data_IF_430808216997
#
_entry.id   IF_430808216997
#
_cell.length_a   1.000
_cell.length_b   1.000
_cell.length_c   1.000
_cell.angle_alpha   90.00
_cell.angle_beta   90.00
_cell.angle_gamma   90.00
#
_symmetry.space_group_name_H-M   'P 1'
#
loop_
_entity.id
_entity.type
_entity.pdbx_description
1 polymer ?
#
# COMPACT_ATOMS: atom_id res chain seq x y z
N UNK A 1 -75.03 58.42 76.66
CA UNK A 1 -74.98 57.60 77.81
C UNK A 1 -75.84 56.44 77.34
N UNK A 2 -75.26 55.14 77.55
CA UNK A 2 -75.95 53.52 77.04
C UNK A 2 -76.66 53.20 78.63
N UNK A 3 -77.54 52.63 78.96
CA UNK A 3 -78.56 51.92 79.73
C UNK A 3 -77.62 51.62 81.03
N UNK A 4 -76.17 51.11 81.10
CA UNK A 4 -75.18 50.76 81.81
C UNK A 4 -74.16 51.61 82.05
N UNK A 5 -74.91 53.38 82.25
CA UNK A 5 -74.08 54.60 82.10
C UNK A 5 -72.51 54.70 82.02
N UNK A 6 -72.12 53.81 80.31
CA UNK A 6 -70.91 53.90 79.23
C UNK A 6 -71.11 55.04 78.32
N UNK A 7 -70.28 55.95 78.49
CA UNK A 7 -70.25 57.11 77.45
C UNK A 7 -69.81 56.03 75.83
N UNK A 8 -70.67 57.15 74.86
CA UNK A 8 -70.45 56.75 73.41
C UNK A 8 -70.28 57.78 72.92
N UNK A 9 -69.59 58.31 71.81
CA UNK A 9 -69.32 59.05 71.10
C UNK A 9 -69.98 59.26 70.10
N UNK A 10 -70.58 60.71 69.90
CA UNK A 10 -71.91 60.22 68.36
C UNK A 10 -70.45 60.86 67.17
N UNK A 11 -70.27 60.39 66.70
CA UNK A 11 -70.06 60.71 64.74
C UNK A 11 -70.87 61.56 64.31
N UNK A 12 -69.67 62.83 63.90
CA UNK A 12 -70.92 63.74 62.59
C UNK A 12 -70.47 63.91 61.45
N UNK A 13 -71.02 64.25 60.55
CA UNK A 13 -70.45 64.23 59.05
C UNK A 13 -69.54 64.62 58.84
N UNK A 14 -68.50 65.54 59.50
CA UNK A 14 -67.39 65.70 59.46
C UNK A 14 -65.98 64.90 59.86
N UNK A 15 -66.44 63.81 61.15
CA UNK A 15 -65.97 62.55 61.03
C UNK A 15 -66.40 61.84 59.88
N UNK A 16 -64.75 61.03 59.75
CA UNK A 16 -64.48 60.83 58.48
C UNK A 16 -63.83 59.03 58.60
N UNK A 17 -63.33 58.65 57.07
CA UNK A 17 -62.34 56.96 57.13
C UNK A 17 -61.23 57.69 57.13
N UNK A 18 -60.02 57.16 57.49
CA UNK A 18 -58.80 57.12 57.48
C UNK A 18 -58.09 56.37 56.31
N UNK A 19 -57.42 56.51 55.60
CA UNK A 19 -57.09 55.41 54.83
C UNK A 19 -55.25 55.66 53.97
N UNK A 20 -54.33 55.07 54.08
CA UNK A 20 -52.96 54.79 53.74
C UNK A 20 -52.50 53.66 53.05
N UNK A 21 -51.63 54.13 52.27
CA UNK A 21 -50.87 52.83 50.94
C UNK A 21 -49.72 52.69 51.74
N UNK A 22 -49.05 51.62 51.34
CA UNK A 22 -47.65 51.05 51.88
C UNK A 22 -46.39 52.22 51.41
N UNK A 23 -47.13 53.45 50.49
CA UNK A 23 -45.84 54.01 49.94
C UNK A 23 -46.30 55.46 49.71
N UNK A 24 -45.84 56.75 50.65
CA UNK A 24 -46.39 57.82 49.45
C UNK A 24 -45.83 58.25 48.27
N UNK A 25 -46.77 59.18 47.80
CA UNK A 25 -46.35 59.39 46.18
C UNK A 25 -45.64 60.10 46.12
N UNK A 26 -44.83 60.99 44.98
CA UNK A 26 -43.64 61.81 44.94
C UNK A 26 -44.70 63.47 45.74
N UNK A 27 -45.53 63.27 44.73
CA UNK A 27 -46.41 65.08 44.79
C UNK A 27 -47.56 64.65 45.34
N UNK A 28 -47.63 63.79 46.38
CA UNK A 28 -48.96 63.89 47.23
C UNK A 28 -48.25 64.47 48.72
N UNK A 29 -48.83 65.28 49.42
CA UNK A 29 -48.68 66.02 50.77
C UNK A 29 -48.27 65.07 52.05
N UNK A 30 -49.02 63.90 52.10
CA UNK A 30 -48.86 63.00 53.27
C UNK A 30 -49.63 61.47 52.43
N UNK A 31 -49.04 60.48 52.90
CA UNK A 31 -49.40 58.92 52.25
C UNK A 31 -50.84 58.50 53.00
N UNK A 32 -50.93 58.81 54.09
CA UNK A 32 -52.51 59.44 54.85
C UNK A 32 -53.53 59.98 53.98
N UNK A 33 -55.19 59.93 54.04
CA UNK A 33 -55.89 60.89 53.45
C UNK A 33 -57.22 60.31 54.49
N UNK A 34 -58.01 61.42 54.70
CA UNK A 34 -59.05 61.06 55.02
C UNK A 34 -60.31 61.84 54.26
N UNK A 35 -61.61 61.03 54.27
CA UNK A 35 -62.71 61.10 53.72
C UNK A 35 -63.94 61.38 54.51
N UNK A 36 -64.60 62.17 54.57
CA UNK A 36 -66.09 62.85 55.87
C UNK A 36 -66.80 61.75 55.38
N UNK A 37 -67.33 61.60 56.01
CA UNK A 37 -68.90 60.07 56.06
C UNK A 37 -69.74 60.97 54.89
N UNK A 38 -70.34 59.79 54.20
CA UNK A 38 -71.11 60.43 52.52
C UNK A 38 -70.06 60.56 51.38
N UNK A 39 -68.53 60.94 51.58
CA UNK A 39 -67.59 61.17 50.59
C UNK A 39 -67.23 59.80 50.03
N UNK A 40 -66.95 60.02 48.59
CA UNK A 40 -66.71 58.50 47.95
C UNK A 40 -65.64 58.56 47.94
N UNK A 41 -64.61 57.31 48.12
CA UNK A 41 -63.55 56.88 48.28
C UNK A 41 -63.30 55.75 46.56
N UNK A 42 -62.70 56.14 45.36
CA UNK A 42 -61.92 55.28 44.42
C UNK A 42 -60.42 54.58 44.84
N UNK A 43 -61.09 52.97 44.64
CA UNK A 43 -60.10 52.28 44.03
C UNK A 43 -59.73 51.87 42.54
N UNK A 44 -58.40 52.40 41.93
CA UNK A 44 -58.01 52.31 40.97
C UNK A 44 -56.64 51.65 40.35
N UNK A 45 -57.18 50.68 39.15
CA UNK A 45 -55.73 50.12 38.96
C UNK A 45 -55.62 50.25 37.43
N UNK A 46 -56.12 51.30 36.96
CA UNK A 46 -55.34 51.95 35.79
C UNK A 46 -55.57 51.08 34.55
N UNK A 47 -56.36 50.31 34.80
CA UNK A 47 -56.60 49.47 33.13
C UNK A 47 -58.51 49.95 32.80
N UNK A 48 -58.47 50.27 32.06
CA UNK A 48 -59.88 51.14 31.65
C UNK A 48 -60.43 50.08 30.28
N UNK A 49 -60.23 49.10 30.14
CA UNK A 49 -61.03 48.17 29.39
C UNK A 49 -60.98 46.51 30.04
N UNK A 50 -62.63 45.98 29.96
CA UNK A 50 -62.93 45.09 30.88
C UNK A 50 -62.03 43.47 30.58
N UNK A 51 -62.15 44.07 29.33
CA UNK A 51 -61.94 42.65 28.36
C UNK A 51 -59.95 42.47 28.63
N UNK A 52 -59.52 43.50 29.25
CA UNK A 52 -57.86 43.35 28.73
C UNK A 52 -57.67 42.49 30.44
N UNK A 53 -58.58 42.91 31.76
CA UNK A 53 -58.47 42.27 32.63
C UNK A 53 -58.76 40.75 32.53
N UNK A 54 -57.96 40.32 33.60
CA UNK A 54 -57.74 38.40 33.77
C UNK A 54 -59.31 38.18 34.59
N UNK A 55 -59.69 37.22 33.98
CA UNK A 55 -61.14 36.68 34.39
C UNK A 55 -60.45 35.96 35.72
N UNK A 56 -59.28 35.41 35.80
CA UNK A 56 -58.61 34.50 36.73
C UNK A 56 -58.69 35.70 38.15
N UNK A 57 -58.57 34.36 39.46
CA UNK A 57 -58.78 35.10 40.84
C UNK A 57 -57.10 35.52 41.35
N UNK A 58 -56.55 36.16 40.83
CA UNK A 58 -54.81 36.70 40.56
C UNK A 58 -54.94 37.03 41.61
N UNK A 59 -55.75 37.79 42.71
CA UNK A 59 -55.57 38.79 43.36
C UNK A 59 -56.36 38.18 44.56
N UNK A 60 -55.59 37.81 46.48
CA UNK A 60 -56.35 37.98 47.09
C UNK A 60 -56.26 39.25 48.42
N UNK A 61 -57.04 39.18 49.16
CA UNK A 61 -57.26 39.80 50.31
C UNK A 61 -57.19 39.41 51.83
N UNK A 62 -56.11 39.84 52.44
CA UNK A 62 -56.39 39.08 53.80
C UNK A 62 -56.47 39.94 55.01
N UNK A 63 -57.49 39.83 55.85
CA UNK A 63 -57.37 40.80 56.92
C UNK A 63 -56.73 40.22 58.08
N UNK A 64 -55.78 41.00 58.93
CA UNK A 64 -55.45 40.45 60.14
C UNK A 64 -56.42 40.63 60.93
N UNK A 65 -57.18 41.00 60.42
CA UNK A 65 -58.37 41.33 62.25
C UNK A 65 -58.36 42.94 63.00
N UNK A 66 -57.08 43.50 62.42
CA UNK A 66 -57.64 44.78 63.32
C UNK A 66 -57.24 45.98 62.50
N UNK A 67 -56.73 46.18 61.58
CA UNK A 67 -56.20 47.11 60.89
C UNK A 67 -55.44 47.29 59.82
N UNK A 68 -55.31 45.55 59.05
CA UNK A 68 -54.57 45.93 57.96
C UNK A 68 -55.44 44.72 57.17
N UNK A 69 -55.85 44.79 55.78
CA UNK A 69 -56.23 44.37 54.49
C UNK A 69 -54.65 43.91 53.76
N UNK A 70 -53.82 42.97 53.55
CA UNK A 70 -53.07 42.65 52.95
C UNK A 70 -53.27 42.11 51.63
N UNK A 71 -53.02 42.67 50.84
CA UNK A 71 -53.27 42.12 49.39
C UNK A 71 -51.88 41.18 48.67
N UNK A 72 -52.19 40.17 48.07
CA UNK A 72 -51.58 39.60 47.75
C UNK A 72 -51.83 38.63 46.69
N UNK A 73 -50.98 37.97 45.48
CA UNK A 73 -51.03 37.72 44.56
C UNK A 73 -51.16 35.96 44.42
N UNK A 74 -51.94 35.27 44.24
CA UNK A 74 -52.11 33.94 43.94
C UNK A 74 -50.65 33.12 43.22
N UNK A 75 -50.54 31.55 44.42
CA UNK A 75 -49.77 31.05 43.86
C UNK A 75 -49.20 30.67 42.28
N UNK A 76 -50.62 30.43 42.01
CA UNK A 76 -50.92 30.07 40.53
C UNK A 76 -51.71 31.05 39.89
N UNK A 77 -51.18 31.96 39.17
CA UNK A 77 -51.45 32.71 38.13
C UNK A 77 -52.21 32.53 36.95
N UNK A 78 -53.14 32.62 36.54
CA UNK A 78 -54.10 32.02 35.57
C UNK A 78 -54.51 32.89 34.37
N UNK A 79 -55.29 32.91 33.72
CA UNK A 79 -55.80 33.87 32.31
C UNK A 79 -54.82 35.21 31.73
N UNK A 80 -53.88 35.00 32.31
CA UNK A 80 -53.10 35.62 31.76
C UNK A 80 -52.41 35.44 30.14
N UNK A 81 -52.17 36.68 29.47
CA UNK A 81 -52.16 37.06 28.14
C UNK A 81 -50.44 36.84 27.94
N UNK A 82 -49.44 37.64 28.68
CA UNK A 82 -48.20 37.57 28.72
C UNK A 82 -47.73 38.18 29.94
N UNK A 83 -46.50 37.65 30.29
CA UNK A 83 -45.33 38.34 31.30
C UNK A 83 -44.33 38.65 30.40
N UNK A 84 -44.24 40.21 31.07
CA UNK A 84 -42.63 40.57 30.34
C UNK A 84 -42.13 41.65 31.33
N UNK A 85 -40.84 41.27 31.75
CA UNK A 85 -39.70 41.53 32.95
C UNK A 85 -38.57 42.53 32.20
N UNK A 86 -38.22 43.66 32.33
CA UNK A 86 -37.31 44.42 31.84
C UNK A 86 -36.02 44.45 32.76
N UNK A 87 -35.07 44.02 32.39
CA UNK A 87 -33.46 44.22 32.90
C UNK A 87 -33.45 45.67 32.97
N UNK A 88 -32.66 46.30 33.76
CA UNK A 88 -32.10 47.37 33.51
C UNK A 88 -30.74 47.79 34.12
N UNK A 89 -30.05 48.62 33.40
CA UNK A 89 -28.75 49.21 34.03
C UNK A 89 -28.76 50.12 35.44
N UNK A 90 -27.87 50.39 35.91
CA UNK A 90 -27.84 51.21 37.70
C UNK A 90 -28.48 52.66 37.40
N UNK A 91 -28.69 53.11 35.70
CA UNK A 91 -29.37 54.33 35.40
C UNK A 91 -31.30 53.92 35.10
N UNK A 92 -31.10 52.94 35.61
CA UNK A 92 -32.54 52.80 35.38
C UNK A 92 -32.92 52.56 33.70
N UNK A 93 -31.94 52.29 32.64
CA UNK A 93 -32.22 52.01 31.30
C UNK A 93 -32.18 50.76 31.34
N UNK A 94 -33.59 50.22 30.32
CA UNK A 94 -33.94 49.08 29.44
C UNK A 94 -32.13 48.49 28.57
N UNK A 95 -31.94 47.50 29.29
CA UNK A 95 -31.14 46.76 28.79
C UNK A 95 -31.33 45.40 28.12
N UNK A 96 -31.74 44.76 28.34
CA UNK A 96 -33.05 43.44 27.93
C UNK A 96 -34.56 43.33 28.26
N UNK A 97 -35.25 42.69 27.60
CA UNK A 97 -36.78 42.27 27.87
C UNK A 97 -37.01 40.98 27.94
N UNK A 98 -37.25 40.01 28.77
CA UNK A 98 -38.04 38.78 28.19
C UNK A 98 -39.73 39.11 28.15
N UNK A 99 -40.05 38.24 27.50
CA UNK A 99 -41.38 38.24 26.86
C UNK A 99 -41.73 36.55 27.07
N UNK A 100 -42.77 36.38 28.27
CA UNK A 100 -43.33 34.70 27.98
C UNK A 100 -44.95 35.19 27.33
N UNK A 101 -44.93 34.14 26.56
CA UNK A 101 -46.63 34.28 25.92
C UNK A 101 -47.02 33.58 25.45
N UNK A 102 -47.73 33.27 24.62
CA UNK A 102 -48.49 32.28 24.15
C UNK A 102 -47.31 31.58 22.91
N UNK A 103 -46.46 32.45 22.46
CA UNK A 103 -45.24 31.63 21.22
C UNK A 103 -44.37 31.42 22.46
N UNK A 104 -44.17 31.38 23.39
CA UNK A 104 -43.18 31.03 24.35
C UNK A 104 -42.03 32.27 25.16
N UNK A 105 -41.24 31.31 25.19
CA UNK A 105 -39.80 32.89 26.32
C UNK A 105 -39.15 33.09 24.79
N UNK A 106 -38.67 34.89 25.00
CA UNK A 106 -38.06 35.60 24.24
C UNK A 106 -37.60 36.06 25.17
N UNK A 107 -35.78 36.58 25.14
CA UNK A 107 -35.45 37.31 25.51
C UNK A 107 -34.62 38.25 24.40
N UNK A 108 -35.11 39.84 24.64
CA UNK A 108 -34.31 40.50 23.47
C UNK A 108 -33.68 41.57 24.55
N UNK A 109 -32.21 41.34 23.91
CA UNK A 109 -31.32 42.79 24.78
C UNK A 109 -31.71 43.90 23.96
N UNK A 110 -31.10 45.10 24.19
CA UNK A 110 -31.43 46.26 23.78
C UNK A 110 -30.10 46.94 22.95
N UNK A 111 -29.10 46.10 23.14
CA UNK A 111 -28.48 45.82 21.41
C UNK A 111 -27.92 44.99 21.55
N UNK A 112 -27.91 44.37 20.42
CA UNK A 112 -27.43 42.90 19.66
C UNK A 112 -26.14 43.42 18.60
N UNK A 113 -25.33 42.20 19.24
CA UNK A 113 -23.84 42.28 18.53
C UNK A 113 -23.60 41.99 17.38
N UNK A 114 -22.67 42.26 16.64
CA UNK A 114 -22.80 41.61 14.61
C UNK A 114 -23.11 40.33 14.70
N UNK A 115 -24.15 40.25 13.84
CA UNK A 115 -25.04 38.48 13.26
C UNK A 115 -25.36 38.06 14.69
N UNK A 116 -25.80 38.81 15.53
CA UNK A 116 -27.00 38.26 16.43
C UNK A 116 -28.36 38.73 16.88
N UNK A 117 -29.12 38.03 17.24
CA UNK A 117 -30.60 37.94 17.33
C UNK A 117 -30.91 37.97 18.59
N UNK A 118 -32.40 38.20 18.87
CA UNK A 118 -32.57 37.68 20.36
C UNK A 118 -33.27 35.88 20.38
N UNK A 119 -32.43 35.45 21.99
CA UNK A 119 -32.68 33.95 22.32
C UNK A 119 -34.29 34.29 22.13
N UNK A 120 -34.74 32.96 21.96
CA UNK A 120 -35.26 32.36 22.26
C UNK A 120 -36.13 30.71 22.04
N UNK A 121 -37.27 30.45 23.11
CA UNK A 121 -37.72 28.89 23.36
C UNK A 121 -39.16 29.34 22.71
N UNK A 122 -39.55 28.12 21.52
CA UNK A 122 -40.66 28.05 20.85
C UNK A 122 -41.10 27.17 20.46
N UNK A 123 -42.34 26.90 20.25
CA UNK A 123 -43.02 25.77 19.36
C UNK A 123 -41.98 25.22 18.58
N UNK A 124 -41.06 25.84 18.02
CA UNK A 124 -40.30 25.37 16.86
C UNK A 124 -39.14 25.08 17.37
N UNK A 125 -38.71 25.21 18.50
CA UNK A 125 -37.52 24.84 19.46
C UNK A 125 -36.87 25.91 20.07
N UNK A 126 -35.40 25.65 20.20
CA UNK A 126 -34.68 26.52 20.92
C UNK A 126 -33.53 27.43 19.44
N UNK A 127 -33.43 28.83 19.23
CA UNK A 127 -32.75 29.86 18.74
C UNK A 127 -32.32 30.45 19.88
N UNK A 128 -30.48 30.20 20.32
CA UNK A 128 -29.61 30.82 20.99
C UNK A 128 -29.34 32.46 20.00
N UNK A 129 -30.19 32.99 19.02
CA UNK A 129 -29.52 33.97 18.87
C UNK A 129 -27.93 34.61 18.07
N UNK A 130 -27.88 33.02 17.69
CA UNK A 130 -26.43 33.26 17.05
C UNK A 130 -25.05 33.48 18.22
N UNK A 131 -25.44 33.48 19.87
CA UNK A 131 -24.64 33.00 20.42
C UNK A 131 -23.85 31.97 20.72
N UNK A 132 -22.62 31.77 21.79
CA UNK A 132 -21.69 30.48 21.71
C UNK A 132 -22.80 30.07 22.85
N UNK A 133 -23.00 28.44 22.86
CA UNK A 133 -23.41 27.64 24.13
C UNK A 133 -22.33 27.04 24.36
N UNK A 134 -22.09 27.29 25.30
CA UNK A 134 -21.11 26.90 26.98
C UNK A 134 -21.39 25.92 27.31
N UNK A 135 -20.92 25.03 28.64
CA UNK A 135 -20.95 23.86 29.32
C UNK A 135 -21.49 22.90 28.68
N UNK A 136 -21.74 22.55 27.51
CA UNK A 136 -21.99 21.62 26.88
C UNK A 136 -21.65 19.82 27.26
N UNK A 137 -22.14 19.21 27.86
CA UNK A 137 -21.56 18.08 27.95
C UNK A 137 -21.40 16.87 26.96
N UNK A 138 -20.68 16.22 26.96
CA UNK A 138 -20.43 15.14 25.83
C UNK A 138 -21.82 15.09 25.26
N UNK A 139 -22.48 14.31 24.37
CA UNK A 139 -23.73 14.14 23.69
C UNK A 139 -23.47 12.05 23.30
N UNK A 140 -22.34 11.92 23.88
CA UNK A 140 -21.56 10.57 23.70
C UNK A 140 -21.69 9.80 24.98
N UNK A 141 -23.17 9.64 25.37
CA UNK A 141 -23.72 8.80 26.66
C UNK A 141 -24.84 8.09 26.87
N UNK A 142 -25.01 7.61 26.91
CA UNK A 142 -26.38 6.67 27.12
C UNK A 142 -27.27 7.11 28.29
N UNK A 143 -28.74 6.66 27.95
CA UNK A 143 -29.50 7.33 29.32
C UNK A 143 -29.88 7.32 30.29
N UNK A 144 -28.13 6.60 31.25
CA UNK A 144 -27.75 5.94 32.52
C UNK A 144 -26.83 6.92 32.53
N UNK A 145 -25.89 7.95 31.59
CA UNK A 145 -24.81 8.65 31.56
C UNK A 145 -23.69 8.24 31.91
N UNK A 146 -23.77 6.88 31.26
CA UNK A 146 -22.36 6.28 30.92
C UNK A 146 -21.76 6.55 29.25
N UNK A 147 -20.53 6.93 29.49
CA UNK A 147 -19.68 7.18 28.25
C UNK A 147 -20.08 6.26 27.00
N UNK A 148 -20.20 6.63 25.42
CA UNK A 148 -20.54 5.58 24.58
C UNK A 148 -19.81 6.33 23.80
N UNK A 149 -19.11 4.71 22.96
CA UNK A 149 -18.25 5.40 22.01
C UNK A 149 -18.83 5.36 20.67
N UNK A 150 -17.97 6.49 19.69
CA UNK A 150 -19.09 7.08 18.41
C UNK A 150 -19.27 5.66 18.01
N UNK A 151 -18.30 5.19 17.57
CA UNK A 151 -18.66 3.87 16.61
C UNK A 151 -19.96 2.76 17.25
N UNK A 152 -20.21 2.96 18.73
CA UNK A 152 -21.39 2.07 19.36
C UNK A 152 -23.06 2.80 19.84
N UNK A 153 -22.25 4.29 18.94
CA UNK A 153 -23.87 4.98 19.00
C UNK A 153 -24.92 4.98 18.56
N UNK A 154 -26.09 4.61 19.29
CA UNK A 154 -27.11 4.51 18.49
C UNK A 154 -28.72 4.72 18.75
N UNK A 155 -29.63 5.39 18.16
CA UNK A 155 -30.70 5.62 18.99
C UNK A 155 -30.86 6.85 19.38
N UNK A 156 -31.21 7.27 20.45
CA UNK A 156 -31.16 8.98 20.83
C UNK A 156 -29.82 9.53 20.99
N UNK A 157 -28.80 8.38 21.08
CA UNK A 157 -27.34 9.04 21.37
C UNK A 157 -26.60 9.64 20.07
N UNK A 158 -27.32 9.32 19.11
CA UNK A 158 -26.82 10.00 17.67
C UNK A 158 -27.53 10.95 17.38
N UNK A 159 -28.71 11.61 18.13
CA UNK A 159 -29.53 12.55 17.70
C UNK A 159 -28.93 13.80 18.90
N UNK A 160 -28.00 13.51 20.44
CA UNK A 160 -27.55 14.12 21.05
C UNK A 160 -26.42 15.20 20.29
N UNK A 161 -25.99 16.59 21.31
CA UNK A 161 -25.19 17.66 20.51
C UNK A 161 -23.79 16.83 21.10
N UNK A 162 -23.02 17.56 20.10
CA UNK A 162 -21.29 17.03 20.17
C UNK A 162 -21.00 18.42 20.54
N UNK A 163 -19.95 18.21 21.29
CA UNK A 163 -19.10 19.32 22.31
C UNK A 163 -17.88 19.42 21.15
N UNK A 164 -16.78 20.58 21.49
CA UNK A 164 -15.98 20.28 20.72
C UNK A 164 -14.84 19.59 21.09
N UNK A 165 -14.73 19.15 22.90
CA UNK A 165 -13.90 17.67 22.62
C UNK A 165 -14.19 16.79 21.87
N UNK A 166 -15.15 16.27 21.49
CA UNK A 166 -16.02 15.21 20.82
C UNK A 166 -15.10 15.63 19.39
N UNK A 167 -15.46 16.43 18.89
CA UNK A 167 -14.88 16.88 17.57
C UNK A 167 -13.27 16.61 17.38
N UNK A 168 -12.81 17.51 18.10
CA UNK A 168 -11.10 16.87 18.74
C UNK A 168 -10.98 15.21 18.25
N UNK A 169 -11.37 14.94 18.75
CA UNK A 169 -11.67 12.93 18.56
C UNK A 169 -11.60 13.03 17.48
N UNK A 170 -12.40 13.11 16.68
CA UNK A 170 -12.82 12.90 14.78
C UNK A 170 -11.80 13.63 14.33
N UNK A 171 -10.81 14.88 14.17
CA UNK A 171 -10.12 15.31 14.14
C UNK A 171 -8.76 14.46 13.85
N UNK A 172 -8.54 14.05 15.27
CA UNK A 172 -7.29 13.07 15.22
C UNK A 172 -7.08 11.99 14.34
N UNK A 173 -8.53 11.67 14.16
CA UNK A 173 -8.05 10.19 13.11
C UNK A 173 -8.39 10.85 12.23
N UNK A 174 -9.12 11.93 11.49
CA UNK A 174 -9.48 12.42 9.87
C UNK A 174 -7.94 12.64 10.21
N UNK A 175 -6.82 13.44 10.27
CA UNK A 175 -5.62 13.37 9.94
C UNK A 175 -4.92 12.49 10.36
N UNK A 176 -4.97 11.52 10.59
CA UNK A 176 -4.34 10.31 10.58
C UNK A 176 -3.88 9.73 8.70
N UNK A 177 -2.73 10.33 8.18
CA UNK A 177 -2.49 9.72 7.03
C UNK A 177 -1.81 8.45 6.93
N UNK A 178 -1.87 7.65 5.81
CA UNK A 178 -0.87 6.60 6.23
C UNK A 178 0.44 6.75 4.90
N UNK A 179 1.46 7.23 5.80
CA UNK A 179 2.67 7.26 5.16
C UNK A 179 2.95 6.01 4.26
N UNK A 180 2.86 6.25 2.80
CA UNK A 180 3.87 5.30 1.93
C UNK A 180 4.94 5.19 1.40
N UNK A 181 5.98 4.90 1.67
CA UNK A 181 7.37 5.41 1.57
C UNK A 181 8.25 3.88 0.24
N UNK A 182 9.00 3.90 -0.67
CA UNK A 182 9.69 3.15 -1.64
C UNK A 182 11.25 3.37 -0.59
N UNK A 183 12.06 2.01 -0.97
CA UNK A 183 13.35 2.15 -0.39
C UNK A 183 14.00 2.88 0.73
N UNK A 184 12.72 2.42 1.83
CA UNK A 184 12.91 2.76 3.45
C UNK A 184 12.46 4.31 3.65
N UNK A 185 12.62 5.04 2.90
CA UNK A 185 12.42 6.57 3.34
C UNK A 185 12.22 7.54 2.38
N UNK A 186 12.20 7.00 0.86
CA UNK A 186 11.27 7.75 -0.17
C UNK A 186 10.29 8.00 -0.57
N UNK A 187 9.33 9.66 -0.67
CA UNK A 187 8.43 9.71 -0.37
C UNK A 187 8.21 10.04 -1.96
N UNK A 188 6.39 9.75 -2.21
CA UNK A 188 6.10 9.84 -3.41
C UNK A 188 6.08 11.73 -3.80
N UNK A 189 6.43 11.69 -4.54
CA UNK A 189 6.01 13.40 -5.42
C UNK A 189 4.78 14.29 -4.95
N UNK A 190 4.43 14.83 -5.43
CA UNK A 190 3.22 15.95 -4.97
C UNK A 190 2.17 15.32 -6.30
N UNK A 191 0.64 15.36 -6.06
CA UNK A 191 0.15 14.75 -7.11
C UNK A 191 -0.31 15.53 -7.63
N UNK A 192 -0.52 15.19 -9.34
CA UNK A 192 -0.56 16.27 -10.54
C UNK A 192 -2.19 16.96 -9.80
N UNK A 193 -2.07 18.34 -10.39
CA UNK A 193 -3.49 18.63 -10.61
C UNK A 193 -4.65 18.32 -11.13
N UNK A 194 -5.63 18.13 -10.49
CA UNK A 194 -6.91 18.13 -10.84
C UNK A 194 -7.15 16.75 -11.20
N UNK A 195 -6.46 15.93 -10.26
CA UNK A 195 -6.72 14.31 -9.87
C UNK A 195 -5.76 13.81 -10.55
N UNK A 196 -5.11 14.33 -11.49
CA UNK A 196 -4.00 13.53 -12.49
C UNK A 196 -2.90 12.74 -11.50
N UNK A 197 -2.62 11.74 -11.90
CA UNK A 197 -1.13 11.27 -11.36
C UNK A 197 -0.20 11.80 -11.05
N UNK A 198 0.55 12.18 -9.96
CA UNK A 198 2.05 13.18 -10.17
C UNK A 198 3.12 12.36 -10.87
N UNK A 199 4.46 12.23 -10.73
CA UNK A 199 5.57 11.82 -11.12
C UNK A 199 5.73 10.88 -10.05
N UNK A 200 6.32 9.89 -10.83
CA UNK A 200 7.22 8.71 -9.50
C UNK A 200 8.63 9.35 -9.19
N UNK A 201 8.66 8.37 -7.92
CA UNK A 201 9.90 8.84 -7.13
C UNK A 201 11.50 8.81 -8.65
N UNK A 202 12.29 9.24 -8.29
CA UNK A 202 13.60 9.38 -8.98
C UNK A 202 14.06 7.98 -9.26
N UNK A 203 13.88 7.59 -10.65
CA UNK A 203 14.47 5.98 -11.13
C UNK A 203 15.75 5.60 -10.74
N UNK A 204 16.38 6.10 -10.17
CA UNK A 204 17.85 6.10 -9.31
C UNK A 204 17.84 5.97 -8.08
N UNK A 205 16.93 6.05 -7.32
CA UNK A 205 16.99 5.70 -5.99
C UNK A 205 16.88 3.72 -5.52
N UNK A 206 15.89 3.41 -6.20
CA UNK A 206 15.87 2.02 -6.48
C UNK A 206 15.15 1.20 -6.97
N UNK A 207 14.15 -0.19 -6.76
CA UNK A 207 13.32 -0.77 -7.61
C UNK A 207 12.33 -0.79 -7.50
N UNK A 208 12.00 -0.03 -6.78
CA UNK A 208 10.62 0.60 -6.95
C UNK A 208 10.12 1.69 -6.30
N UNK A 209 9.47 2.06 -7.38
CA UNK A 209 8.70 3.51 -7.36
C UNK A 209 7.39 3.67 -7.26
N UNK A 210 7.22 5.46 -6.72
CA UNK A 210 6.19 5.28 -6.08
C UNK A 210 5.97 6.90 -6.79
N UNK A 211 4.04 6.74 -7.23
CA UNK A 211 3.30 7.97 -7.45
C UNK A 211 2.47 8.15 -6.81
N UNK A 212 1.76 9.26 -6.43
CA UNK A 212 0.57 10.05 -5.93
C UNK A 212 -0.95 10.56 -6.84
N UNK A 213 -2.01 9.99 -6.34
CA UNK A 213 -2.76 10.77 -6.76
C UNK A 213 -3.70 11.48 -5.60
N UNK A 214 -4.19 12.61 -5.77
CA UNK A 214 -5.43 13.03 -4.82
C UNK A 214 -6.39 13.76 -5.19
N UNK A 215 -7.66 12.41 -5.28
CA UNK A 215 -9.34 13.23 -5.50
C UNK A 215 -9.51 14.58 -4.80
N UNK A 216 -11.07 15.12 -5.39
CA UNK A 216 -11.65 16.30 -4.86
C UNK A 216 -12.24 15.80 -3.58
N UNK A 217 -12.08 14.72 -2.86
CA UNK A 217 -12.36 14.55 -1.49
C UNK A 217 -10.86 14.49 -0.48
N UNK A 218 -10.00 15.03 -1.55
CA UNK A 218 -8.47 14.93 -0.49
C UNK A 218 -8.23 13.30 -0.32
N UNK A 219 -9.07 12.42 -0.51
CA UNK A 219 -7.89 10.84 -0.78
C UNK A 219 -6.44 10.77 -1.31
N UNK A 220 -5.76 10.38 -0.79
CA UNK A 220 -4.59 10.04 -1.71
C UNK A 220 -4.42 8.55 -2.06
N UNK A 221 -4.46 7.97 -3.41
CA UNK A 221 -3.99 6.88 -3.67
C UNK A 221 -2.96 7.03 -4.34
N UNK A 222 -1.83 5.82 -4.16
CA UNK A 222 -0.08 5.49 -4.00
C UNK A 222 -0.57 4.43 -5.46
N UNK A 223 0.24 4.81 -6.58
CA UNK A 223 0.51 3.92 -7.26
C UNK A 223 2.11 3.46 -7.43
N UNK A 224 2.64 1.91 -7.27
CA UNK A 224 3.36 1.62 -7.62
C UNK A 224 4.09 1.34 -8.77
N UNK A 225 5.45 1.12 -9.23
CA UNK A 225 5.69 0.37 -10.53
C UNK A 225 7.12 -0.39 -9.97
N UNK A 226 7.73 -1.00 -11.03
CA UNK A 226 8.72 -1.71 -10.98
C UNK A 226 9.49 -0.56 -11.76
N UNK A 227 10.76 -0.33 -11.42
CA UNK A 227 11.73 0.09 -12.39
C UNK A 227 12.18 -0.25 -13.46
N UNK A 228 12.87 0.39 -14.29
CA UNK A 228 13.15 -0.29 -16.13
C UNK A 228 14.43 -0.87 -15.37
N UNK A 229 14.75 -0.49 -14.63
CA UNK A 229 16.16 -1.39 -14.15
C UNK A 229 15.97 -1.70 -12.66
N UNK A 230 16.17 -3.66 -12.63
CA UNK A 230 15.59 -3.92 -11.36
C UNK A 230 17.38 -4.20 -10.79
N UNK A 231 18.19 -3.70 -9.85
CA UNK A 231 19.43 -3.85 -9.43
C UNK A 231 18.67 -4.89 -8.09
N UNK A 232 19.53 -6.24 -7.87
CA UNK A 232 19.55 -7.28 -6.89
C UNK A 232 21.02 -7.19 -6.04
N UNK A 233 21.19 -7.71 -5.18
CA UNK A 233 22.40 -7.05 -4.71
C UNK A 233 23.03 -6.03 -4.00
N UNK A 234 24.01 -5.47 -3.22
CA UNK A 234 24.82 -4.90 -3.25
C UNK A 234 26.86 -4.74 -3.54
N UNK A 235 26.96 -3.72 -4.28
CA UNK A 235 28.55 -3.49 -4.44
C UNK A 235 28.83 -3.48 -2.37
N UNK A 236 30.04 -3.97 -2.73
CA UNK A 236 30.59 -4.00 -1.28
C UNK A 236 31.62 -2.62 -1.29
N UNK A 237 32.22 -2.06 -0.26
CA UNK A 237 32.93 -0.83 -0.50
C UNK A 237 34.35 -0.72 -0.16
N UNK A 238 35.71 -0.67 -0.18
CA UNK A 238 36.87 -0.85 0.26
C UNK A 238 37.37 -1.98 0.34
N UNK A 239 36.87 -2.98 -1.22
CA UNK A 239 37.72 -4.74 -1.39
C UNK A 239 37.40 -5.39 -0.24
N UNK A 240 36.04 -5.35 0.27
CA UNK A 240 35.02 -6.02 1.11
C UNK A 240 33.76 -6.74 0.03
N UNK A 241 33.86 -7.67 -0.04
CA UNK A 241 32.75 -8.28 -0.78
C UNK A 241 31.28 -7.62 -0.65
N UNK A 242 30.97 -7.59 -1.71
CA UNK A 242 28.67 -7.42 -1.51
C UNK A 242 28.35 -8.09 -1.09
N UNK A 243 26.84 -8.23 -1.19
CA UNK A 243 26.02 -9.18 -1.37
C UNK A 243 25.44 -9.39 -2.70
N UNK A 244 25.44 -10.47 -2.54
CA UNK A 244 24.64 -11.59 -3.93
C UNK A 244 23.28 -11.50 -4.13
N UNK A 245 22.99 -10.27 -5.63
CA UNK A 245 21.66 -10.74 -5.50
C UNK A 245 21.19 -11.87 -6.51
N UNK A 246 20.35 -12.53 -5.70
CA UNK A 246 19.56 -13.81 -6.85
C UNK A 246 18.51 -13.55 -6.90
N UNK A 247 17.79 -14.23 -7.86
CA UNK A 247 16.56 -14.50 -8.58
C UNK A 247 16.23 -15.86 -8.75
N UNK A 248 15.44 -16.03 -7.61
CA UNK A 248 14.76 -17.68 -7.60
C UNK A 248 13.37 -18.13 -8.36
N UNK A 249 13.45 -18.83 -9.92
CA UNK A 249 12.54 -19.21 -10.45
C UNK A 249 11.88 -20.39 -10.33
N UNK A 250 11.01 -20.94 -9.91
CA UNK A 250 10.64 -22.11 -9.54
C UNK A 250 9.90 -22.45 -10.82
N UNK A 251 9.80 -23.81 -11.72
CA UNK A 251 9.01 -24.08 -12.28
C UNK A 251 8.30 -24.71 -11.91
N UNK A 252 6.43 -24.70 -12.67
CA UNK A 252 5.67 -26.13 -12.34
C UNK A 252 5.75 -26.67 -11.60
N UNK A 253 7.17 -27.78 -11.84
CA UNK A 253 7.16 -29.18 -10.94
C UNK A 253 8.20 -28.99 -10.03
N UNK A 254 8.21 -28.00 -9.66
CA UNK A 254 9.37 -27.43 -8.47
C UNK A 254 10.41 -27.20 -8.69
N UNK A 255 11.07 -27.23 -9.64
CA UNK A 255 12.55 -27.13 -10.38
C UNK A 255 13.01 -26.11 -10.96
N UNK A 256 14.17 -25.87 -10.14
CA UNK A 256 14.74 -24.48 -10.64
C UNK A 256 15.13 -24.56 -12.22
N UNK A 257 14.46 -24.18 -13.14
CA UNK A 257 14.07 -23.20 -14.12
C UNK A 257 14.19 -21.81 -14.28
N UNK A 258 15.06 -21.50 -15.02
CA UNK A 258 15.99 -19.50 -15.53
C UNK A 258 15.82 -19.87 -16.77
N UNK A 259 14.26 -18.85 -17.24
CA UNK A 259 14.47 -19.40 -18.68
C UNK A 259 15.02 -17.85 -18.96
N UNK A 260 15.85 -17.95 -19.56
CA UNK A 260 16.62 -16.29 -19.99
C UNK A 260 16.47 -16.39 -21.38
N UNK A 261 15.76 -15.61 -22.19
CA UNK A 261 15.54 -14.88 -23.08
C UNK A 261 16.57 -13.77 -23.58
N UNK A 262 17.88 -13.99 -24.08
CA UNK A 262 18.40 -13.67 -24.60
C UNK A 262 18.53 -13.87 -26.04
N UNK A 263 18.37 -12.59 -26.63
CA UNK A 263 18.60 -12.21 -28.38
C UNK A 263 19.97 -12.70 -28.61
N UNK A 264 20.82 -12.47 -27.57
CA UNK A 264 22.47 -12.02 -28.17
C UNK A 264 22.61 -13.56 -26.79
N UNK A 265 21.90 -14.70 -26.77
CA UNK A 265 22.69 -15.79 -25.71
C UNK A 265 22.59 -15.65 -24.33
N UNK A 266 23.39 -16.79 -23.62
CA UNK A 266 23.31 -16.90 -22.16
C UNK A 266 24.94 -16.85 -21.71
N UNK A 267 25.27 -16.03 -21.22
CA UNK A 267 26.72 -15.90 -20.69
C UNK A 267 26.61 -16.26 -18.92
N UNK A 268 27.00 -17.38 -18.38
CA UNK A 268 27.48 -18.18 -16.87
C UNK A 268 28.49 -17.58 -16.63
N UNK A 269 28.68 -16.87 -15.98
CA UNK A 269 29.82 -16.18 -15.24
C UNK A 269 30.16 -16.52 -13.75
N UNK A 270 30.96 -17.64 -13.79
CA UNK A 270 31.41 -17.72 -12.37
C UNK A 270 31.80 -16.37 -11.67
N UNK A 271 32.52 -17.08 -10.17
CA UNK A 271 32.39 -15.84 -9.08
C UNK A 271 33.46 -15.07 -9.17
N UNK A 272 34.35 -15.14 -10.21
CA UNK A 272 35.43 -14.25 -10.17
C UNK A 272 35.45 -13.71 -11.77
N UNK A 273 34.34 -13.64 -12.44
CA UNK A 273 34.83 -13.43 -13.81
C UNK A 273 35.02 -14.82 -14.64
N UNK A 274 35.70 -15.04 -14.54
CA UNK A 274 36.64 -16.40 -14.91
C UNK A 274 36.24 -17.60 -15.55
N UNK A 275 34.61 -18.48 -14.89
CA UNK A 275 34.51 -19.69 -15.57
C UNK A 275 33.08 -19.30 -16.07
N UNK A 276 32.57 -19.37 -17.44
CA UNK A 276 31.43 -19.97 -17.91
C UNK A 276 31.40 -21.02 -18.98
N UNK A 277 30.15 -21.96 -18.58
CA UNK A 277 30.01 -23.13 -19.89
C UNK A 277 29.44 -21.21 -21.02
N UNK A 278 29.87 -21.25 -21.99
CA UNK A 278 29.34 -20.87 -23.43
C UNK A 278 28.79 -21.88 -24.00
N UNK A 279 27.38 -21.77 -24.01
CA UNK A 279 26.39 -22.15 -24.89
C UNK A 279 25.52 -21.35 -26.10
N UNK A 280 26.65 -21.00 -26.99
CA UNK A 280 25.84 -20.27 -27.84
C UNK A 280 24.88 -20.66 -29.33
N UNK A 281 23.82 -20.80 -29.22
CA UNK A 281 22.85 -20.61 -30.17
C UNK A 281 22.31 -19.52 -30.97
N UNK A 282 22.23 -18.72 -31.45
CA UNK A 282 22.02 -18.08 -32.04
C UNK A 282 20.81 -18.65 -33.20
N UNK A 283 19.32 -17.67 -33.00
CA UNK A 283 18.12 -18.19 -33.51
C UNK A 283 18.27 -18.83 -35.32
N UNK A 284 17.80 -19.69 -35.73
CA UNK A 284 18.14 -19.77 -36.96
C UNK A 284 15.99 -21.05 -37.28
N UNK A 285 15.41 -20.27 -37.15
CA UNK A 285 14.42 -20.81 -37.87
C UNK A 285 14.55 -21.03 -39.37
N UNK A 286 13.71 -22.58 -39.38
CA UNK A 286 14.09 -23.11 -41.02
C UNK A 286 15.02 -23.16 -41.49
N UNK A 287 15.83 -24.29 -41.95
CA UNK A 287 16.54 -25.28 -42.54
C UNK A 287 16.57 -24.60 -44.24
N UNK A 288 17.67 -23.98 -44.29
CA UNK A 288 18.64 -24.27 -45.49
C UNK A 288 20.05 -24.03 -45.31
N UNK A 289 20.49 -23.22 -44.32
CA UNK A 289 22.33 -22.20 -44.08
C UNK A 289 21.83 -22.07 -42.30
N UNK A 290 22.59 -23.99 -41.71
CA UNK A 290 22.46 -23.74 -40.80
C UNK A 290 23.62 -23.34 -39.96
N UNK A 291 24.07 -22.42 -39.22
CA UNK A 291 25.09 -21.70 -38.78
C UNK A 291 25.63 -22.83 -37.50
N UNK A 292 26.98 -22.88 -37.37
CA UNK A 292 27.78 -23.52 -36.36
C UNK A 292 27.01 -23.68 -34.98
N UNK A 293 26.76 -24.50 -33.88
CA UNK A 293 26.67 -24.50 -32.50
C UNK A 293 28.19 -24.77 -32.06
N UNK A 294 28.55 -24.06 -31.56
CA UNK A 294 30.20 -24.16 -30.89
C UNK A 294 29.80 -24.49 -28.97
N UNK A 295 30.58 -25.42 -28.34
CA UNK A 295 30.29 -26.29 -27.31
C UNK A 295 32.10 -25.66 -26.63
N UNK A 296 32.36 -25.14 -26.12
CA UNK A 296 34.25 -24.94 -25.60
C UNK A 296 34.48 -25.05 -24.10
N UNK A 297 34.97 -26.02 -23.69
CA UNK A 297 35.76 -25.89 -22.56
C UNK A 297 37.08 -25.09 -22.53
N UNK A 298 37.75 -24.44 -21.82
CA UNK A 298 38.87 -23.66 -22.06
C UNK A 298 39.80 -23.76 -20.61
N UNK A 299 40.73 -23.75 -20.51
CA UNK A 299 41.61 -23.11 -19.08
C UNK A 299 41.91 -21.22 -19.05
N UNK A 300 41.36 -20.78 -18.17
CA UNK A 300 41.82 -19.07 -18.26
C UNK A 300 43.15 -18.69 -18.99
N UNK A 301 43.01 -18.15 -19.52
CA UNK A 301 44.46 -17.31 -20.00
C UNK A 301 45.20 -16.25 -18.80
N UNK A 302 46.13 -16.19 -19.06
CA UNK A 302 46.70 -15.42 -18.12
C UNK A 302 46.36 -13.92 -18.45
N UNK A 303 46.08 -13.24 -17.40
CA UNK A 303 45.64 -11.62 -17.47
C UNK A 303 44.66 -10.83 -18.01
N UNK A 304 43.69 -12.05 -18.37
CA UNK A 304 42.10 -11.36 -18.88
C UNK A 304 42.44 -11.91 -20.02
N UNK A 305 43.11 -12.25 -20.76
CA UNK A 305 42.37 -12.86 -21.94
C UNK A 305 41.78 -14.40 -22.15
N UNK A 306 41.07 -14.92 -23.42
CA UNK A 306 40.27 -16.04 -23.27
C UNK A 306 41.46 -16.63 -23.18
N UNK A 307 40.74 -17.77 -22.58
CA UNK A 307 41.73 -19.05 -22.47
C UNK A 307 41.59 -19.62 -24.09
N UNK A 308 42.70 -20.72 -24.57
CA UNK A 308 42.54 -21.60 -25.98
C UNK A 308 41.50 -22.60 -25.32
N UNK A 309 40.78 -23.25 -26.38
CA UNK A 309 39.16 -24.24 -25.91
C UNK A 309 40.56 -25.63 -25.85
N UNK A 310 40.22 -26.13 -24.56
CA UNK A 310 41.01 -27.69 -24.31
C UNK A 310 40.00 -28.14 -25.38
N UNK A 311 38.62 -28.25 -25.27
CA UNK A 311 37.72 -29.42 -26.49
C UNK A 311 36.83 -28.10 -26.72
N UNK A 312 36.44 -28.04 -28.30
CA UNK A 312 35.17 -27.98 -29.05
C UNK A 312 34.77 -28.72 -29.56
N UNK A 313 33.05 -28.97 -29.30
CA UNK A 313 32.25 -29.46 -30.31
C UNK A 313 31.69 -28.70 -31.35
N UNK A 314 31.64 -28.89 -32.31
CA UNK A 314 31.29 -28.01 -33.46
C UNK A 314 30.38 -29.12 -34.32
N UNK A 315 29.64 -28.46 -35.30
CA UNK A 315 28.80 -29.08 -36.39
C UNK A 315 28.88 -28.01 -37.47
N UNK A 316 29.24 -28.36 -39.11
CA UNK A 316 29.18 -27.59 -39.92
C UNK A 316 28.69 -28.41 -41.07
N UNK A 317 27.88 -27.63 -41.85
CA UNK A 317 27.10 -28.50 -43.25
C UNK A 317 26.75 -30.01 -42.83
N UNK A 318 26.19 -29.98 -41.42
CA UNK A 318 25.47 -31.52 -41.35
C UNK A 318 26.58 -32.42 -40.69
N UNK A 319 27.82 -31.93 -40.63
CA UNK A 319 29.05 -32.50 -40.50
C UNK A 319 29.63 -32.63 -38.79
N UNK A 320 29.61 -33.29 -37.88
CA UNK A 320 29.89 -33.13 -36.18
C UNK A 320 31.33 -33.02 -36.39
N UNK A 321 31.62 -32.06 -35.50
CA UNK A 321 33.47 -32.23 -35.28
C UNK A 321 33.58 -31.87 -33.69
N UNK A 322 34.60 -32.70 -33.34
CA UNK A 322 35.60 -32.98 -31.99
C UNK A 322 36.78 -32.27 -32.16
N UNK A 323 36.86 -30.79 -31.88
CA UNK A 323 38.42 -30.07 -31.67
C UNK A 323 38.66 -30.65 -30.35
N UNK A 324 39.89 -30.95 -30.18
CA UNK A 324 41.12 -31.29 -29.12
C UNK A 324 41.98 -30.63 -29.15
N UNK A 325 42.54 -29.71 -28.43
CA UNK A 325 43.95 -28.88 -28.03
C UNK A 325 44.86 -29.76 -26.83
N UNK A 326 45.66 -29.68 -27.46
CA UNK A 326 47.17 -30.21 -26.32
C UNK A 326 48.09 -29.00 -25.93
N UNK A 327 49.06 -29.45 -25.62
CA UNK A 327 50.03 -28.13 -24.75
C UNK A 327 50.93 -28.11 -26.21
N UNK A 328 51.70 -27.28 -26.05
CA UNK A 328 52.12 -26.78 -27.42
C UNK A 328 53.51 -27.75 -27.28
N UNK A 329 53.89 -28.10 -28.63
CA UNK A 329 55.47 -28.84 -28.67
C UNK A 329 56.48 -27.53 -28.69
N UNK A 330 57.63 -28.07 -28.95
CA UNK A 330 58.79 -27.30 -28.83
C UNK A 330 58.83 -26.25 -29.75
N UNK A 331 58.45 -26.64 -30.57
CA UNK A 331 57.65 -24.96 -31.36
C UNK A 331 57.14 -24.21 -31.48
N UNK A 332 56.20 -24.01 -29.85
CA UNK A 332 55.25 -23.50 -29.66
C UNK A 332 54.19 -23.61 -29.76
N UNK A 333 53.97 -24.27 -31.14
CA UNK A 333 52.50 -24.46 -31.35
C UNK A 333 51.69 -25.68 -30.74
N UNK A 334 49.95 -25.32 -30.59
CA UNK A 334 49.37 -26.64 -30.17
C UNK A 334 49.60 -27.62 -30.56
N UNK A 335 49.35 -28.73 -30.11
CA UNK A 335 48.81 -29.76 -30.69
C UNK A 335 47.31 -30.00 -30.96
N UNK A 336 46.81 -30.06 -32.23
CA UNK A 336 45.83 -30.11 -32.76
C UNK A 336 44.95 -31.57 -32.94
N UNK A 337 43.66 -31.93 -32.68
CA UNK A 337 43.22 -32.88 -33.90
C UNK A 337 41.78 -32.33 -33.69
N UNK A 338 41.14 -32.46 -35.13
CA UNK A 338 39.52 -31.99 -35.60
C UNK A 338 39.09 -33.62 -35.59
N UNK A 339 38.40 -33.69 -34.75
CA UNK A 339 38.05 -35.53 -34.79
C UNK A 339 36.43 -35.32 -35.53
N UNK A 340 36.67 -35.93 -36.52
CA UNK A 340 34.81 -36.31 -37.28
C UNK A 340 34.76 -37.48 -37.94
N UNK A 341 33.98 -38.07 -38.74
CA UNK A 341 33.66 -39.15 -39.20
C UNK A 341 33.44 -38.85 -40.81
N UNK A 342 33.88 -39.80 -41.59
CA UNK A 342 34.04 -40.04 -42.88
C UNK A 342 33.80 -41.17 -43.60
N UNK A 343 33.23 -41.58 -44.65
CA UNK A 343 33.11 -42.86 -45.01
C UNK A 343 34.62 -43.04 -46.08
N UNK A 344 35.43 -43.91 -45.42
CA UNK A 344 36.57 -44.42 -45.74
C UNK A 344 36.68 -46.00 -45.93
N UNK A 345 37.75 -46.36 -46.18
CA UNK A 345 37.96 -47.61 -47.13
C UNK A 345 37.55 -48.67 -46.25
N UNK A 346 37.24 -50.07 -46.60
CA UNK A 346 36.68 -50.95 -46.15
C UNK A 346 37.90 -51.99 -45.90
N UNK A 347 37.46 -52.75 -44.43
CA UNK A 347 38.82 -53.76 -44.02
C UNK A 347 39.27 -54.45 -44.74
N UNK A 348 40.17 -55.35 -44.01
CA UNK A 348 40.62 -56.56 -45.31
C UNK A 348 40.07 -57.61 -45.57
N UNK A 349 38.31 -57.59 -44.95
CA UNK A 349 37.78 -58.05 -45.62
C UNK A 349 36.66 -57.71 -46.96
N UNK A 350 36.64 -56.68 -47.22
CA UNK A 350 35.95 -56.10 -48.13
C UNK A 350 34.29 -55.79 -47.93
N UNK A 351 33.99 -56.15 -46.61
CA UNK A 351 32.88 -56.20 -46.45
C UNK A 351 32.05 -55.39 -45.00
N UNK A 352 31.65 -53.81 -45.69
CA UNK A 352 30.83 -53.12 -45.14
C UNK A 352 30.33 -51.62 -46.26
N UNK A 353 28.79 -51.84 -46.12
CA UNK A 353 27.97 -51.30 -47.52
C UNK A 353 27.64 -52.36 -48.29
N UNK A 354 26.41 -52.25 -48.88
CA UNK A 354 25.44 -53.16 -49.66
C UNK A 354 26.43 -53.58 -50.87
N UNK A 355 26.88 -54.84 -50.70
CA UNK A 355 28.23 -55.44 -51.48
C UNK A 355 29.60 -54.53 -52.07
N UNK A 356 29.96 -53.87 -50.73
CA UNK A 356 31.48 -53.28 -50.61
C UNK A 356 31.56 -51.80 -51.46
N UNK A 357 30.54 -51.28 -51.98
CA UNK A 357 30.43 -50.42 -52.82
C UNK A 357 30.41 -48.85 -51.55
N UNK A 358 30.08 -49.02 -50.41
CA UNK A 358 29.63 -47.75 -49.75
C UNK A 358 30.54 -47.23 -48.84
N UNK A 359 31.85 -48.26 -48.58
CA UNK A 359 33.19 -48.08 -47.68
C UNK A 359 32.28 -48.39 -46.31
N UNK A 360 33.98 -48.20 -45.42
CA UNK A 360 33.10 -47.75 -43.81
C UNK A 360 32.90 -46.94 -43.52
N UNK A 361 32.44 -46.39 -42.52
CA UNK A 361 32.20 -45.45 -41.35
C UNK A 361 33.78 -45.59 -40.87
N UNK A 362 34.84 -43.93 -40.61
CA UNK A 362 36.17 -43.68 -40.44
C UNK A 362 36.08 -42.89 -39.63
N UNK A 363 36.64 -43.04 -38.12
CA UNK A 363 36.79 -41.98 -36.84
C UNK A 363 38.45 -41.85 -37.59
N UNK A 364 38.27 -40.19 -38.26
CA UNK A 364 39.51 -39.41 -38.62
C UNK A 364 39.41 -38.23 -37.98
N UNK A 365 40.70 -37.79 -37.89
CA UNK A 365 41.21 -36.62 -36.95
C UNK A 365 41.91 -35.81 -38.12
N UNK A 366 41.87 -34.70 -38.38
CA UNK A 366 42.58 -33.46 -39.15
C UNK A 366 43.77 -32.68 -37.97
N UNK A 367 44.99 -33.02 -38.19
CA UNK A 367 45.94 -32.91 -37.20
C UNK A 367 46.41 -30.79 -37.52
N UNK A 368 47.43 -30.65 -36.87
CA UNK A 368 47.77 -28.96 -36.86
C UNK A 368 48.31 -28.65 -38.22
N UNK A 369 48.35 -29.56 -39.08
CA UNK A 369 49.17 -29.27 -40.15
C UNK A 369 47.78 -29.71 -41.57
N UNK A 370 46.87 -29.65 -40.92
CA UNK A 370 45.82 -29.87 -41.81
C UNK A 370 45.96 -31.35 -42.85
N UNK A 371 46.58 -32.56 -42.24
CA UNK A 371 46.52 -33.85 -42.42
C UNK A 371 45.83 -34.43 -42.33
N UNK A 372 44.69 -35.12 -42.85
CA UNK A 372 43.88 -35.95 -42.56
C UNK A 372 44.58 -37.44 -42.32
N UNK A 373 44.41 -37.98 -41.02
CA UNK A 373 44.51 -39.51 -40.44
C UNK A 373 43.39 -39.91 -39.97
N UNK A 374 43.57 -41.49 -40.69
CA UNK A 374 42.25 -42.49 -40.26
C UNK A 374 42.97 -43.76 -38.97
N UNK A 375 41.53 -43.66 -38.23
CA UNK A 375 42.41 -43.99 -37.13
C UNK A 375 41.61 -45.79 -37.35
N UNK A 376 43.21 -47.10 -36.85
CA UNK A 376 42.43 -48.20 -37.99
C UNK A 376 41.54 -49.13 -36.77
N UNK A 377 40.52 -49.75 -37.21
CA UNK A 377 39.46 -50.92 -36.66
C UNK A 377 40.38 -52.05 -36.31
N UNK A 378 39.24 -52.85 -35.80
CA UNK A 378 40.15 -54.36 -35.50
C UNK A 378 39.49 -54.93 -36.97
N UNK A 379 38.75 -54.79 -37.74
CA UNK A 379 38.43 -55.04 -39.33
C UNK A 379 40.01 -54.89 -40.56
N UNK A 380 40.82 -53.80 -40.00
CA UNK A 380 41.49 -54.06 -40.72
C UNK A 380 42.84 -54.60 -40.51
N UNK A 381 43.57 -54.75 -41.59
CA UNK A 381 44.45 -55.62 -41.06
C UNK A 381 45.82 -55.65 -42.15
N UNK A 382 46.42 -56.30 -42.54
CA UNK A 382 47.89 -56.26 -43.56
C UNK A 382 47.01 -57.57 -44.30
N UNK A 383 47.14 -57.22 -46.24
CA UNK A 383 47.32 -58.23 -47.03
C UNK A 383 48.56 -58.73 -47.63
N UNK A 384 48.51 -60.13 -47.53
CA UNK A 384 50.18 -61.02 -48.02
C UNK A 384 49.49 -61.82 -49.18
N UNK A 385 50.90 -61.43 -49.80
CA UNK A 385 50.47 -62.41 -51.54
C UNK A 385 51.97 -63.38 -51.01
N UNK A 386 52.08 -64.56 -51.87
CA UNK A 386 52.98 -65.51 -51.94
C UNK A 386 53.33 -65.24 -53.24
N UNK A 387 54.30 -66.03 -53.68
CA UNK A 387 54.81 -66.41 -55.06
C UNK A 387 53.38 -67.10 -56.09
N UNK A 388 52.76 -67.56 -55.45
CA UNK A 388 51.44 -68.31 -56.19
C UNK A 388 50.32 -68.22 -55.13
N UNK A 389 49.03 -67.76 -55.89
CA UNK A 389 47.94 -67.59 -55.29
C UNK A 389 46.94 -66.15 -55.18
N UNK A 390 45.92 -66.12 -54.56
CA UNK A 390 45.39 -64.49 -54.71
C UNK A 390 45.59 -64.12 -53.19
N UNK A 391 46.64 -64.17 -51.94
CA UNK A 391 46.58 -63.84 -51.17
C UNK A 391 46.20 -64.35 -50.05
N UNK A 392 46.42 -63.49 -49.00
CA UNK A 392 45.38 -63.73 -47.68
C UNK A 392 45.61 -62.21 -46.72
N UNK A 393 44.18 -62.19 -46.54
CA UNK A 393 43.82 -61.27 -45.50
C UNK A 393 43.85 -61.57 -44.12
N UNK A 394 44.54 -60.62 -43.43
CA UNK A 394 44.86 -60.88 -41.75
C UNK A 394 44.06 -59.66 -41.05
N UNK A 395 43.12 -59.70 -40.58
CA UNK A 395 42.97 -58.53 -39.57
C UNK A 395 43.96 -58.38 -38.74
N UNK A 396 44.06 -56.97 -38.04
CA UNK A 396 44.63 -56.35 -36.39
C UNK A 396 44.07 -57.64 -35.49
N UNK A 397 45.15 -57.55 -34.42
CA UNK A 397 45.66 -58.45 -33.82
C UNK A 397 45.04 -60.05 -33.94
N UNK A 398 45.73 -60.32 -35.09
CA UNK A 398 45.83 -61.92 -35.30
C UNK A 398 46.79 -62.35 -35.64
N UNK A 399 47.14 -63.90 -35.31
CA UNK A 399 48.85 -63.82 -35.34
C UNK A 399 48.97 -64.63 -36.89
N UNK A 400 49.59 -64.03 -37.60
CA UNK A 400 49.99 -64.86 -38.79
C UNK A 400 51.16 -66.03 -38.74
N UNK A 401 50.84 -67.07 -39.29
CA UNK A 401 51.65 -68.55 -38.96
C UNK A 401 52.08 -68.34 -40.47
N UNK A 402 53.27 -68.26 -41.34
CA UNK A 402 54.10 -68.51 -41.83
C UNK A 402 54.72 -69.97 -41.65
N UNK A 403 54.49 -70.59 -42.66
CA UNK A 403 55.24 -72.23 -42.64
C UNK A 403 55.89 -72.49 -44.15
N UNK A 404 57.07 -72.89 -44.11
CA UNK A 404 57.92 -73.57 -45.27
C UNK A 404 57.65 -75.43 -45.07
N UNK A 405 57.21 -75.34 -46.35
CA UNK A 405 57.46 -76.92 -46.89
C UNK A 405 58.71 -77.74 -46.31
N UNK A 406 59.06 -78.06 -45.50
CA UNK A 406 60.08 -79.00 -44.28
C UNK A 406 59.53 -80.20 -44.85
N UNK A 407 60.85 -81.06 -45.05
CA UNK A 407 61.00 -82.84 -45.09
C UNK A 407 60.52 -83.19 -43.67
N UNK A 408 59.64 -83.85 -43.62
CA UNK A 408 59.15 -84.93 -42.03
C UNK A 408 60.43 -85.12 -41.51
N UNK A 409 60.39 -84.54 -40.37
CA UNK A 409 61.30 -84.71 -38.91
C UNK A 409 62.77 -84.26 -39.29
N UNK A 410 62.62 -82.72 -40.46
CA UNK A 410 63.84 -81.80 -39.91
C UNK A 410 63.75 -81.04 -39.00
N UNK A 411 65.00 -80.81 -38.40
CA UNK A 411 65.21 -80.12 -37.36
C UNK A 411 65.82 -79.19 -37.39
N UNK A 412 65.92 -77.46 -36.74
CA UNK A 412 66.50 -77.02 -36.88
C UNK A 412 68.02 -76.01 -37.91
N UNK A 413 68.78 -77.34 -37.01
CA UNK A 413 70.39 -77.97 -37.33
C UNK A 413 70.44 -78.04 -39.11
N UNK A 414 69.29 -78.67 -39.50
CA UNK A 414 69.16 -79.01 -40.91
C UNK A 414 68.81 -78.20 -42.14
N UNK A 415 69.37 -76.77 -41.58
CA UNK A 415 69.03 -75.87 -42.08
C UNK A 415 70.03 -74.85 -42.37
N UNK A 416 70.85 -74.26 -43.49
CA UNK A 416 71.85 -73.82 -43.67
C UNK A 416 71.52 -72.48 -44.29
N UNK A 417 72.33 -71.28 -43.72
CA UNK A 417 72.20 -70.00 -44.34
C UNK A 417 71.56 -69.62 -45.35
N UNK A 418 70.69 -69.51 -45.95
CA UNK A 418 69.89 -68.63 -47.21
C UNK A 418 68.44 -69.95 -47.58
N UNK A 419 68.72 -70.99 -47.08
CA UNK A 419 67.50 -71.61 -46.91
C UNK A 419 66.60 -71.27 -46.58
N UNK A 420 65.44 -71.02 -47.02
CA UNK A 420 63.66 -70.03 -46.91
C UNK A 420 63.24 -71.43 -45.59
N UNK A 421 63.18 -71.40 -44.42
CA UNK A 421 62.70 -72.71 -43.26
C UNK A 421 61.74 -71.26 -42.91
N UNK A 422 59.88 -70.95 -42.86
CA UNK A 422 59.79 -70.17 -42.31
C UNK A 422 58.90 -70.74 -41.25
#
# INVERSE_FOLDING_TARGET
MDQNNKEHEVATMDDGQKYAGDVQASDAKANAFSRKLNEQTNVVGGVTKLDNLSTGNNVGVVSNGTDTLTIRLAKKLTDLTSVTTVTTDDKGNKTSETVQDGNGITITPSTLGAGKTAVSLTDKGLSNGGNQITHVDSGLKDAAGNKVELQDATGDVLNNAVNVGDLKKVQNVASAHTAVTVNGSVEAPEAGANGALGNYTDEKKGNLLLAQKKDSTGKITYDLKLNDKVTLGKAGTNGKDGIDGSVGLKGADGKSSIGLNGKDGISVIGKDGKNGVSITGSNGLNGKDGIDGKIAIGTPGKDGQPGKDAVSISGQNGEGHIGLTGPAGKDGKDASADIHVKNGQVGVDGTDGHSGKDGMDRVVYEDHNGVTHEVATMDDGQKYAGDFGDGASVKLNKTVTIKGKVKADAKEDDFVDGNIAV
#
